data_IF_641660229773
#
_entry.id   IF_641660229773
#
_cell.length_a   1.000
_cell.length_b   1.000
_cell.length_c   1.000
_cell.angle_alpha   90.00
_cell.angle_beta   90.00
_cell.angle_gamma   90.00
#
_symmetry.space_group_name_H-M   'P 1'
#
loop_
_entity.id
_entity.type
_entity.pdbx_description
1 polymer ?
#
# COMPACT_ATOMS: atom_id res chain seq x y z
N UNK A 1 -18.85 15.55 -26.10
CA UNK A 1 -17.65 14.46 -25.30
C UNK A 1 -18.29 14.34 -24.30
N UNK A 2 -18.48 12.37 -24.23
CA UNK A 2 -18.92 12.13 -23.01
C UNK A 2 -17.82 12.17 -21.36
N UNK A 3 -18.61 13.07 -20.60
CA UNK A 3 -17.42 13.34 -19.62
C UNK A 3 -17.80 12.05 -18.64
N UNK A 4 -16.55 10.81 -18.84
CA UNK A 4 -16.61 10.25 -18.04
C UNK A 4 -16.48 10.29 -16.44
N UNK A 5 -17.76 9.16 -15.55
CA UNK A 5 -17.68 9.73 -14.25
C UNK A 5 -16.31 9.53 -13.48
N UNK A 6 -16.26 10.39 -12.71
CA UNK A 6 -14.77 10.55 -11.95
C UNK A 6 -14.21 9.00 -11.28
N UNK A 7 -13.08 8.94 -11.83
CA UNK A 7 -12.54 7.52 -10.76
C UNK A 7 -12.49 7.71 -9.62
N UNK A 8 -13.13 6.88 -8.69
CA UNK A 8 -13.05 6.95 -7.48
C UNK A 8 -12.15 6.08 -7.00
N UNK A 9 -11.52 6.78 -5.77
CA UNK A 9 -10.58 6.23 -4.87
C UNK A 9 -10.61 6.10 -3.78
N UNK A 10 -10.44 4.56 -3.09
CA UNK A 10 -10.23 4.07 -1.65
C UNK A 10 -8.93 4.41 -1.53
N UNK A 11 -8.49 4.83 -0.08
CA UNK A 11 -7.24 5.06 0.25
C UNK A 11 -6.88 4.57 1.37
N UNK A 12 -6.42 2.69 1.52
CA UNK A 12 -5.87 2.45 2.20
C UNK A 12 -4.28 2.61 3.28
N UNK A 13 -4.92 2.63 4.69
CA UNK A 13 -3.75 3.06 5.69
C UNK A 13 -3.55 2.38 6.89
N UNK A 14 -2.55 1.31 6.72
CA UNK A 14 -2.74 0.40 8.38
C UNK A 14 -1.85 1.20 9.28
N UNK A 15 -2.45 1.03 10.51
CA UNK A 15 -1.88 2.09 11.53
C UNK A 15 -1.74 1.36 12.25
N UNK A 16 -0.15 1.64 13.38
CA UNK A 16 0.34 0.88 14.28
C UNK A 16 0.82 1.51 15.53
N UNK A 17 1.42 2.93 14.88
CA UNK A 17 2.01 4.06 16.15
C UNK A 17 1.81 5.41 15.23
N UNK A 18 0.54 5.83 15.03
CA UNK A 18 0.23 7.44 14.11
C UNK A 18 -0.14 8.08 14.69
N UNK A 19 -0.32 8.34 16.00
CA UNK A 19 -1.09 9.19 16.95
C UNK A 19 -0.95 10.78 16.39
N UNK A 20 0.60 10.98 16.32
CA UNK A 20 0.78 12.40 15.67
C UNK A 20 0.84 12.98 13.91
N UNK A 21 1.46 11.31 13.59
CA UNK A 21 1.46 11.91 11.58
C UNK A 21 -0.07 12.07 11.07
N UNK A 22 -0.99 10.85 11.60
CA UNK A 22 -2.19 10.89 10.98
C UNK A 22 -2.91 11.76 10.83
N UNK A 23 -3.23 12.80 11.96
CA UNK A 23 -4.02 14.32 11.70
C UNK A 23 -3.68 14.92 10.42
N UNK A 24 -2.28 15.44 10.61
CA UNK A 24 -1.51 16.25 9.27
C UNK A 24 -1.77 15.46 8.02
N UNK A 25 -1.70 14.15 8.14
CA UNK A 25 -1.91 12.72 6.59
C UNK A 25 -3.56 13.34 5.88
N UNK A 26 -4.25 12.72 7.36
CA UNK A 26 -5.85 13.35 6.73
C UNK A 26 -5.90 14.61 6.24
N UNK A 27 -5.68 15.59 6.93
CA UNK A 27 -5.51 17.22 6.70
C UNK A 27 -5.27 17.19 4.83
N UNK A 28 -4.20 16.36 4.27
CA UNK A 28 -3.77 16.68 2.97
C UNK A 28 -4.20 15.71 2.04
N UNK A 29 -5.13 14.78 2.32
CA UNK A 29 -6.27 14.17 1.59
C UNK A 29 -7.43 14.98 1.65
N UNK A 30 -8.18 16.01 2.52
CA UNK A 30 -9.33 16.66 2.47
C UNK A 30 -9.24 17.59 0.71
N UNK A 31 -8.59 17.82 0.51
CA UNK A 31 -8.67 18.51 -0.84
C UNK A 31 -8.95 17.58 -1.86
N UNK A 32 -8.62 16.42 -1.85
CA UNK A 32 -9.01 15.40 -2.72
C UNK A 32 -10.08 14.38 -2.77
N UNK A 33 -11.11 14.65 -1.94
CA UNK A 33 -12.75 14.11 -1.25
C UNK A 33 -13.30 15.07 -2.44
N UNK A 34 -12.62 16.46 -2.83
CA UNK A 34 -13.66 16.83 -4.05
C UNK A 34 -13.13 16.58 -5.49
N UNK A 35 -14.36 16.39 -6.22
CA UNK A 35 -13.21 16.06 -7.95
C UNK A 35 -12.44 16.77 -7.96
N UNK A 36 -11.16 16.16 -8.91
CA UNK A 36 -9.95 16.49 -8.85
C UNK A 36 -9.97 16.43 -10.35
N UNK A 37 -8.78 16.91 -11.16
CA UNK A 37 -8.44 16.44 -12.65
C UNK A 37 -6.89 16.01 -12.47
N UNK A 38 -6.19 14.91 -12.95
CA UNK A 38 -4.69 14.51 -12.90
C UNK A 38 -4.15 15.78 -13.84
N UNK A 39 -2.73 15.47 -13.62
CA UNK A 39 -1.99 15.87 -15.20
C UNK A 39 -2.18 15.82 -16.38
N UNK A 40 -2.67 14.30 -16.64
CA UNK A 40 -3.02 14.45 -17.90
C UNK A 40 -4.35 14.06 -18.19
N UNK A 41 -5.63 15.38 -17.55
CA UNK A 41 -6.99 15.45 -17.73
C UNK A 41 -7.90 14.12 -17.43
N UNK A 42 -7.56 13.55 -16.26
CA UNK A 42 -8.10 11.92 -16.10
C UNK A 42 -9.17 12.75 -14.44
N UNK A 43 -10.24 12.70 -14.61
CA UNK A 43 -11.06 13.16 -13.68
C UNK A 43 -11.39 11.89 -12.58
N UNK A 44 -11.00 12.36 -10.86
CA UNK A 44 -10.83 11.12 -9.93
C UNK A 44 -11.65 12.00 -8.59
N UNK A 45 -12.10 11.75 -7.52
CA UNK A 45 -12.14 11.74 -6.28
C UNK A 45 -11.42 11.11 -5.49
N UNK A 46 -11.15 11.06 -4.05
CA UNK A 46 -11.15 9.91 -2.95
C UNK A 46 -12.56 9.97 -2.55
N UNK A 47 -13.12 8.71 -2.52
CA UNK A 47 -14.07 8.46 -1.83
C UNK A 47 -14.71 8.39 -0.78
N UNK A 48 -13.39 7.92 -0.14
CA UNK A 48 -13.19 6.57 1.09
C UNK A 48 -11.59 7.03 1.40
N UNK A 49 -11.37 7.20 2.57
CA UNK A 49 -9.86 6.87 3.42
C UNK A 49 -10.54 5.73 4.75
N UNK A 50 -9.81 4.32 4.45
CA UNK A 50 -9.63 3.34 5.46
C UNK A 50 -8.78 3.06 5.84
N UNK A 51 -8.63 3.44 7.30
CA UNK A 51 -7.59 3.34 8.45
C UNK A 51 -7.58 2.19 9.41
N UNK A 52 -6.56 1.27 9.36
CA UNK A 52 -6.80 -0.02 9.43
C UNK A 52 -5.88 -0.05 10.93
N UNK A 53 -6.46 -0.15 12.11
CA UNK A 53 -6.19 -0.41 13.27
C UNK A 53 -5.33 -1.40 13.31
N UNK A 54 -4.03 -2.10 13.57
CA UNK A 54 -3.33 -3.05 13.95
C UNK A 54 -2.73 -3.12 15.55
N UNK A 55 -3.49 -2.63 15.95
CA UNK A 55 -3.34 -2.45 17.95
C UNK A 55 -1.71 -2.35 17.78
N UNK A 56 -1.70 -0.74 18.01
CA UNK A 56 -0.37 -0.38 18.07
C UNK A 56 -0.41 -0.16 19.88
N UNK A 57 0.82 0.22 19.48
CA UNK A 57 1.11 0.99 21.33
C UNK A 57 1.20 2.05 22.20
N UNK A 58 0.72 2.77 20.88
CA UNK A 58 0.26 4.79 21.03
C UNK A 58 -0.99 4.78 21.33
N UNK A 59 -1.14 5.98 21.34
CA UNK A 59 -3.10 6.35 21.49
C UNK A 59 -3.06 6.26 20.02
N UNK A 60 -2.77 6.01 19.14
CA UNK A 60 -3.59 5.85 17.82
C UNK A 60 -5.12 5.64 17.32
N UNK A 61 -5.17 4.62 18.43
CA UNK A 61 -7.15 3.83 18.69
C UNK A 61 -8.07 5.41 19.03
N UNK A 62 -7.73 6.11 19.97
CA UNK A 62 -8.23 7.71 20.23
C UNK A 62 -8.35 8.60 18.67
N UNK A 63 -7.23 8.19 18.34
CA UNK A 63 -6.98 9.49 16.81
C UNK A 63 -7.98 8.85 16.32
N UNK A 64 -8.07 7.80 16.14
CA UNK A 64 -8.99 7.19 14.72
C UNK A 64 -10.38 7.44 15.20
N UNK A 65 -10.74 7.67 16.43
CA UNK A 65 -12.25 7.40 16.78
C UNK A 65 -12.67 9.01 16.41
N UNK A 66 -11.69 10.21 16.92
CA UNK A 66 -11.70 11.34 16.88
C UNK A 66 -11.42 12.32 14.77
N UNK A 67 -10.52 11.42 14.26
CA UNK A 67 -10.82 11.55 12.58
C UNK A 67 -12.00 11.18 11.95
N UNK A 68 -12.61 9.90 12.57
CA UNK A 68 -13.93 9.32 12.07
C UNK A 68 -14.97 10.12 12.72
N UNK A 69 -15.15 10.45 13.42
CA UNK A 69 -15.87 11.35 13.86
C UNK A 69 -15.99 13.13 13.64
N UNK A 70 -14.81 12.97 13.13
CA UNK A 70 -14.36 14.50 11.75
C UNK A 70 -14.26 14.49 10.71
N UNK A 71 -14.66 13.55 10.12
CA UNK A 71 -13.91 13.57 8.75
C UNK A 71 -15.56 12.57 8.35
N UNK A 72 -15.86 12.74 7.57
CA UNK A 72 -16.96 11.68 7.11
C UNK A 72 -16.95 10.79 5.96
N UNK A 73 -15.78 11.13 5.15
CA UNK A 73 -14.66 10.32 4.22
C UNK A 73 -14.39 9.19 4.82
N UNK A 74 -13.75 9.19 6.03
CA UNK A 74 -12.51 8.27 7.03
C UNK A 74 -13.05 7.54 7.64
N UNK A 75 -12.91 5.88 7.70
CA UNK A 75 -13.97 5.21 8.29
C UNK A 75 -12.33 4.16 8.91
N UNK A 76 -12.57 3.57 10.28
CA UNK A 76 -12.02 2.62 11.36
C UNK A 76 -12.25 1.21 10.90
N UNK A 77 -11.39 0.53 10.47
CA UNK A 77 -11.24 -1.21 10.40
C UNK A 77 -10.31 -1.43 11.58
N UNK A 78 -10.89 -2.28 12.39
CA UNK A 78 -10.28 -2.44 13.86
C UNK A 78 -9.25 -4.01 14.01
N UNK A 79 -8.85 -4.04 13.64
CA UNK A 79 -7.97 -5.45 14.35
C UNK A 79 -8.35 -6.24 15.28
N UNK A 80 -8.15 -7.39 15.54
CA UNK A 80 -8.36 -7.68 17.14
C UNK A 80 -6.67 -7.95 18.21
N UNK A 81 -5.60 -7.57 16.99
CA UNK A 81 -4.60 -7.93 17.71
C UNK A 81 -3.46 -7.52 16.35
N UNK A 82 -2.00 -7.40 16.49
CA UNK A 82 -1.18 -6.94 15.59
C UNK A 82 -1.42 -8.44 14.76
N UNK A 83 -1.59 -7.88 13.58
CA UNK A 83 -1.57 -9.07 12.52
C UNK A 83 0.01 -8.82 11.27
N UNK A 84 0.39 -7.20 11.20
CA UNK A 84 1.09 -6.78 10.67
C UNK A 84 0.66 -6.11 9.53
N UNK A 85 1.67 -4.84 8.99
CA UNK A 85 1.12 -3.97 7.58
C UNK A 85 0.48 -4.86 6.96
N UNK A 86 1.20 -6.05 6.63
CA UNK A 86 -0.14 -6.82 4.89
C UNK A 86 -0.95 -7.09 5.50
N UNK A 87 -1.30 -7.42 6.70
CA UNK A 87 -2.79 -8.31 6.90
C UNK A 87 -3.82 -7.38 7.10
N UNK A 88 -3.22 -5.85 7.71
CA UNK A 88 -3.88 -4.71 8.26
C UNK A 88 -4.05 -4.10 6.34
N UNK A 89 -3.75 -3.82 5.56
CA UNK A 89 -3.32 -3.67 4.55
C UNK A 89 -4.36 -4.45 3.38
N UNK A 90 -4.28 -5.56 3.71
CA UNK A 90 -5.29 -6.40 3.18
C UNK A 90 -7.24 -6.55 3.78
N UNK A 91 -6.71 -6.32 5.25
CA UNK A 91 -8.06 -5.72 5.52
C UNK A 91 -8.94 -4.92 5.08
N UNK A 92 -7.88 -3.24 4.78
CA UNK A 92 -8.66 -2.37 4.42
C UNK A 92 -8.79 -2.97 2.68
N UNK A 93 -8.16 -3.05 1.90
CA UNK A 93 -8.72 -3.70 0.81
C UNK A 93 -9.67 -4.65 0.47
N UNK A 94 -10.46 -5.46 1.55
CA UNK A 94 -11.01 -5.93 1.70
C UNK A 94 -13.13 -5.08 1.54
N UNK A 95 -12.52 -4.17 2.45
CA UNK A 95 -13.47 -3.03 2.48
C UNK A 95 -13.47 -2.18 1.21
N UNK A 96 -12.81 -1.92 0.53
CA UNK A 96 -12.73 -1.20 -0.77
C UNK A 96 -13.91 -0.76 -1.50
N UNK A 97 -14.37 0.49 -1.86
CA UNK A 97 -15.13 0.21 -2.66
C UNK A 97 -15.34 1.05 -3.87
N UNK A 98 -13.52 1.29 -4.05
CA UNK A 98 -13.57 2.40 -5.13
C UNK A 98 -13.19 1.52 -6.22
N UNK A 99 -13.06 2.40 -7.61
CA UNK A 99 -12.63 1.77 -8.68
C UNK A 99 -11.41 1.38 -8.69
N UNK A 100 -9.98 2.23 -7.93
CA UNK A 100 -9.30 2.13 -7.82
C UNK A 100 -8.64 2.48 -5.93
N UNK A 101 -7.64 1.56 -5.61
CA UNK A 101 -7.24 1.56 -4.59
C UNK A 101 -5.74 1.93 -4.07
N UNK A 102 -5.50 2.78 -3.16
CA UNK A 102 -4.64 3.74 -3.16
C UNK A 102 -3.95 2.58 -1.59
N UNK A 103 -3.09 2.61 -1.64
CA UNK A 103 -2.37 1.84 0.07
C UNK A 103 -0.99 2.93 0.39
N UNK A 104 -1.10 3.33 1.45
CA UNK A 104 -0.12 4.74 2.03
C UNK A 104 0.25 4.22 3.25
N UNK A 105 1.22 4.22 3.25
CA UNK A 105 1.90 4.52 4.93
C UNK A 105 1.36 5.74 5.78
N UNK A 106 1.82 5.67 6.96
CA UNK A 106 0.73 6.51 8.16
C UNK A 106 1.80 7.66 8.22
N UNK A 107 3.64 7.16 8.08
CA UNK A 107 4.18 8.40 8.48
C UNK A 107 4.44 9.58 7.62
N UNK A 108 3.40 9.87 6.37
CA UNK A 108 3.93 11.02 6.26
C UNK A 108 4.90 11.41 4.52
N UNK A 109 5.74 10.05 4.58
CA UNK A 109 6.83 10.35 3.37
C UNK A 109 5.91 10.48 2.37
N UNK A 110 4.87 9.59 1.93
CA UNK A 110 3.95 9.15 0.64
C UNK A 110 3.12 10.58 0.20
N UNK A 111 3.55 11.52 -1.14
CA UNK A 111 2.57 12.36 -0.85
C UNK A 111 1.14 12.32 -1.67
N UNK A 112 0.00 12.35 -0.86
CA UNK A 112 -1.47 11.99 -1.26
C UNK A 112 -1.18 12.58 -2.62
N UNK A 113 -0.53 13.93 -3.05
CA UNK A 113 -0.78 14.61 -4.29
C UNK A 113 -0.44 14.25 -5.62
N UNK A 114 0.60 13.06 -5.33
CA UNK A 114 0.92 12.14 -6.17
C UNK A 114 0.32 11.16 -7.15
N UNK A 115 -1.10 10.87 -6.52
CA UNK A 115 -2.31 9.89 -6.50
C UNK A 115 -2.62 10.27 -8.38
N UNK A 116 -2.86 11.28 -8.71
CA UNK A 116 -3.22 12.14 -10.01
C UNK A 116 -2.01 11.72 -10.91
N UNK A 117 -0.90 11.46 -10.44
CA UNK A 117 0.14 10.91 -11.41
C UNK A 117 -0.03 9.36 -11.53
N UNK A 118 -0.04 8.94 -10.78
CA UNK A 118 -0.05 7.08 -10.31
C UNK A 118 -1.17 7.01 -11.22
N UNK A 119 -2.37 7.65 -10.99
CA UNK A 119 -3.79 7.50 -12.08
C UNK A 119 -3.12 7.35 -13.36
N UNK A 120 -2.80 8.80 -14.15
CA UNK A 120 -2.24 8.82 -15.11
C UNK A 120 -1.70 7.95 -15.82
N UNK A 121 -0.26 7.44 -15.45
CA UNK A 121 0.45 6.01 -15.82
C UNK A 121 -0.01 5.35 -15.81
N UNK A 122 -0.74 4.54 -14.83
CA UNK A 122 -2.33 3.34 -15.23
C UNK A 122 -2.66 3.31 -16.17
N UNK A 123 -3.84 4.39 -16.49
CA UNK A 123 -4.43 4.66 -17.63
C UNK A 123 -3.86 4.80 -18.57
N UNK A 124 -2.94 5.33 -18.71
CA UNK A 124 -1.85 5.31 -20.18
C UNK A 124 -1.46 4.16 -20.68
N UNK A 125 -1.10 3.69 -19.59
CA UNK A 125 -0.37 2.03 -19.72
C UNK A 125 -1.57 0.94 -19.99
N UNK A 126 -2.70 1.11 -19.22
CA UNK A 126 -3.97 0.35 -19.55
C UNK A 126 -2.61 -1.28 -18.06
N UNK A 127 -2.54 -0.60 -17.01
CA UNK A 127 -2.05 -1.20 -15.99
C UNK A 127 -2.98 -1.36 -15.11
N UNK A 128 -2.91 -2.26 -13.69
CA UNK A 128 -3.63 -2.98 -12.81
C UNK A 128 -3.15 -2.44 -11.34
N UNK A 129 -1.50 -2.46 -11.54
CA UNK A 129 -0.87 -2.50 -10.66
C UNK A 129 0.15 -1.26 -11.03
N UNK A 130 0.01 -0.17 -10.01
CA UNK A 130 1.63 0.89 -10.08
C UNK A 130 1.99 0.69 -9.17
N UNK A 131 3.15 0.40 -8.56
CA UNK A 131 3.89 0.74 -7.70
C UNK A 131 4.67 2.56 -7.77
N UNK A 132 4.85 3.20 -6.60
CA UNK A 132 5.68 4.14 -6.38
C UNK A 132 7.01 3.93 -6.84
N UNK A 133 7.66 4.61 -7.36
CA UNK A 133 9.50 4.12 -7.37
C UNK A 133 9.89 5.92 -6.76
N UNK A 134 10.25 5.47 -6.04
CA UNK A 134 11.02 7.04 -5.30
C UNK A 134 12.15 7.22 -6.31
N UNK A 135 12.21 8.42 -6.41
CA UNK A 135 13.53 9.17 -7.16
C UNK A 135 14.62 9.19 -6.37
N UNK A 136 14.63 9.68 -5.58
CA UNK A 136 15.70 10.20 -4.25
C UNK A 136 15.54 9.23 -3.41
N UNK A 137 16.87 9.39 -3.00
CA UNK A 137 17.27 7.99 -1.56
C UNK A 137 16.83 8.22 -0.42
N UNK A 138 16.55 7.04 -0.02
CA UNK A 138 15.30 6.94 1.29
C UNK A 138 16.56 7.35 2.21
N UNK A 139 15.51 8.75 2.93
CA UNK A 139 16.68 9.15 4.14
C UNK A 139 17.20 8.42 5.56
N UNK A 140 16.81 6.99 5.31
CA UNK A 140 17.77 6.05 6.24
C UNK A 140 19.27 5.59 5.88
N UNK A 141 20.08 5.72 7.03
CA UNK A 141 21.46 5.15 6.82
C UNK A 141 21.64 4.17 6.13
N UNK A 142 22.78 4.12 5.59
CA UNK A 142 23.35 3.29 4.22
C UNK A 142 23.70 1.71 4.83
N UNK A 143 23.78 1.61 5.91
CA UNK A 143 23.76 0.12 6.28
C UNK A 143 22.44 -0.99 6.07
N UNK A 144 21.46 0.15 6.29
CA UNK A 144 20.09 -0.56 6.59
C UNK A 144 19.80 -0.68 4.95
N UNK A 145 20.11 0.10 3.99
CA UNK A 145 19.80 0.50 2.26
C UNK A 145 20.51 -0.85 1.96
N UNK A 146 22.11 -1.23 2.43
CA UNK A 146 22.50 -1.73 1.92
C UNK A 146 21.92 -3.62 2.16
N UNK A 147 21.88 -3.89 3.40
CA UNK A 147 20.77 -4.92 3.85
C UNK A 147 19.70 -5.44 2.76
N UNK A 148 19.12 -3.80 2.75
CA UNK A 148 17.92 -4.33 2.32
C UNK A 148 17.76 -4.18 0.85
N UNK A 149 18.90 -3.64 0.34
CA UNK A 149 19.25 -4.47 -1.34
C UNK A 149 19.79 -5.79 -1.47
N UNK A 150 20.65 -6.21 -0.48
CA UNK A 150 21.12 -7.79 -0.74
C UNK A 150 19.72 -8.86 -0.47
N UNK A 151 19.30 -8.19 0.49
CA UNK A 151 17.88 -8.66 0.51
C UNK A 151 16.83 -9.42 -0.72
N UNK A 152 16.63 -7.58 -1.33
CA UNK A 152 16.19 -7.96 -2.79
C UNK A 152 16.63 -8.45 -3.82
N UNK A 153 18.15 -8.36 -3.95
CA UNK A 153 18.61 -9.07 -5.09
C UNK A 153 18.80 -10.79 -4.48
N UNK A 154 18.90 -11.52 -3.67
CA UNK A 154 18.92 -12.35 -3.39
C UNK A 154 17.37 -12.85 -3.98
N UNK A 155 16.39 -11.87 -3.61
CA UNK A 155 14.83 -12.92 -3.47
C UNK A 155 14.49 -12.72 -4.89
N UNK A 156 15.23 -11.47 -5.74
CA UNK A 156 15.08 -11.45 -7.52
C UNK A 156 15.41 -12.32 -8.38
N UNK A 157 16.91 -13.06 -7.61
CA UNK A 157 17.42 -14.27 -8.03
C UNK A 157 16.70 -15.49 -7.89
N UNK A 158 16.65 -15.88 -6.56
CA UNK A 158 15.99 -16.89 -6.24
C UNK A 158 14.47 -16.75 -7.00
N UNK A 159 13.31 -15.69 -6.75
CA UNK A 159 12.21 -16.07 -7.55
C UNK A 159 12.59 -15.76 -9.32
N UNK A 160 13.38 -15.53 -10.25
CA UNK A 160 13.76 -15.24 -11.40
C UNK A 160 12.46 -14.27 -11.80
N UNK A 161 12.47 -13.38 -11.06
CA UNK A 161 11.88 -12.19 -11.23
C UNK A 161 12.31 -10.62 -10.65
N UNK A 162 12.93 -9.93 -11.87
CA UNK A 162 13.83 -8.87 -11.35
C UNK A 162 12.77 -7.58 -10.71
N UNK A 163 11.57 -7.86 -11.25
CA UNK A 163 10.54 -6.42 -10.27
C UNK A 163 10.52 -6.65 -9.16
N UNK A 164 10.53 -7.74 -8.09
CA UNK A 164 10.31 -7.79 -6.90
C UNK A 164 11.63 -7.25 -5.86
N UNK A 165 12.62 -6.88 -6.38
CA UNK A 165 13.48 -5.54 -6.04
C UNK A 165 12.63 -4.31 -5.82
N UNK A 166 11.90 -3.68 -6.47
CA UNK A 166 11.06 -2.51 -6.43
C UNK A 166 9.16 -2.29 -5.89
N UNK A 167 9.43 -3.19 -4.55
CA UNK A 167 8.09 -3.10 -4.04
C UNK A 167 8.31 -1.92 -3.48
N UNK A 168 7.29 -1.10 -3.35
CA UNK A 168 6.69 -0.23 -2.29
C UNK A 168 5.36 -0.26 -1.99
N UNK A 169 5.68 0.37 -0.76
CA UNK A 169 3.88 0.39 -0.05
C UNK A 169 2.61 1.58 -0.08
N UNK A 170 3.48 2.44 -0.99
CA UNK A 170 2.68 3.13 -2.16
C UNK A 170 2.44 2.46 -3.17
N UNK A 171 0.97 2.19 -3.50
CA UNK A 171 0.41 1.54 -4.94
C UNK A 171 -0.86 1.97 -4.95
N UNK A 172 -0.67 1.96 -6.02
CA UNK A 172 -2.41 2.38 -6.66
C UNK A 172 -2.65 1.03 -7.42
N UNK A 173 -3.79 0.47 -7.26
CA UNK A 173 -4.39 -1.04 -7.53
C UNK A 173 -5.88 -0.76 -8.21
N UNK A 174 -5.48 -1.44 -9.39
CA UNK A 174 -7.64 -1.62 -9.78
C UNK A 174 -8.06 -2.11 -8.66
N UNK A 175 -9.18 -1.52 -8.26
CA UNK A 175 -10.27 -2.02 -7.31
C UNK A 175 -10.91 -3.72 -6.75
N UNK A 176 -11.04 -4.09 -8.35
CA UNK A 176 -11.04 -5.18 -8.80
C UNK A 176 -10.04 -6.48 -8.19
N UNK A 177 -8.45 -5.87 -8.45
CA UNK A 177 -7.46 -6.50 -7.78
C UNK A 177 -7.29 -6.58 -6.62
N UNK A 178 -7.71 -5.43 -6.14
CA UNK A 178 -7.13 -5.14 -4.54
C UNK A 178 -8.33 -6.11 -3.74
N UNK A 179 -9.83 -5.83 -4.32
CA UNK A 179 -11.01 -7.08 -3.36
C UNK A 179 -9.97 -8.33 -3.97
N UNK A 180 -10.11 -8.99 -5.02
CA UNK A 180 -9.96 -10.16 -5.45
C UNK A 180 -8.83 -10.47 -4.71
N UNK A 181 -7.69 -9.95 -4.68
CA UNK A 181 -6.31 -10.23 -3.65
C UNK A 181 -7.05 -10.60 -2.18
N UNK A 182 -7.84 -9.65 -1.62
CA UNK A 182 -8.11 -9.88 -0.15
C UNK A 182 -9.17 -11.02 -0.05
N UNK A 183 -10.05 -11.26 -0.86
CA UNK A 183 -10.93 -12.80 -0.66
C UNK A 183 -10.20 -13.84 -0.82
N UNK A 184 -8.97 -13.96 -1.75
CA UNK A 184 -8.02 -15.14 -2.04
C UNK A 184 -7.02 -15.29 -0.89
N UNK A 185 -6.27 -14.03 -0.85
CA UNK A 185 -5.31 -14.66 0.21
C UNK A 185 -5.61 -14.60 1.73
N UNK A 186 -5.07 -15.57 2.69
CA UNK A 186 -5.21 -16.08 3.66
C UNK A 186 -4.43 -15.09 4.72
N UNK A 187 -4.36 -15.03 5.89
CA UNK A 187 -3.16 -14.81 6.93
C UNK A 187 -1.58 -15.10 6.46
N UNK A 188 -0.74 -14.76 6.92
CA UNK A 188 0.61 -14.68 6.22
C UNK A 188 0.95 -14.69 4.88
N UNK A 189 0.33 -14.37 4.09
CA UNK A 189 0.82 -14.04 2.25
C UNK A 189 1.23 -12.62 2.35
N UNK A 190 2.47 -12.67 1.68
CA UNK A 190 2.95 -11.06 1.17
C UNK A 190 2.58 -10.13 0.24
N UNK A 191 2.10 -9.84 0.83
CA UNK A 191 0.79 -8.96 -0.15
C UNK A 191 1.25 -8.80 -1.49
N UNK A 192 2.60 -8.27 -1.78
CA UNK A 192 3.23 -7.86 -3.12
C UNK A 192 3.19 -9.21 -4.14
N UNK A 193 3.63 -10.96 -3.02
CA UNK A 193 3.46 -11.97 -3.99
C UNK A 193 2.31 -12.26 -4.58
N UNK A 194 1.23 -12.14 -3.43
CA UNK A 194 -0.01 -12.19 -3.55
C UNK A 194 -0.65 -11.39 -4.94
N UNK A 195 -0.20 -10.22 -5.20
CA UNK A 195 -0.25 -9.14 -6.24
C UNK A 195 -0.34 -10.00 -7.67
N UNK A 196 1.57 -10.11 -7.56
CA UNK A 196 1.99 -10.96 -8.73
C UNK A 196 1.50 -12.26 -9.11
N UNK A 197 1.00 -13.06 -8.59
CA UNK A 197 -0.33 -13.88 -8.50
C UNK A 197 -1.64 -13.67 -9.36
N UNK A 198 -1.77 -12.43 -9.09
CA UNK A 198 -3.53 -11.98 -9.94
C UNK A 198 -3.23 -11.52 -11.07
N UNK A 199 -1.79 -10.37 -10.92
CA UNK A 199 -1.95 -10.02 -12.21
C UNK A 199 -0.56 -9.38 -12.77
N UNK A 200 -0.33 -9.71 -13.81
CA UNK A 200 1.03 -9.24 -14.98
C UNK A 200 0.76 -7.51 -15.38
N UNK A 201 -0.08 -6.87 -15.28
CA UNK A 201 -0.50 -5.63 -15.69
C UNK A 201 0.18 -4.40 -14.69
N UNK A 202 1.72 -4.97 -14.51
CA UNK A 202 2.41 -4.03 -13.55
C UNK A 202 3.03 -2.63 -14.46
N UNK A 203 3.11 -1.58 -13.31
CA UNK A 203 4.14 -0.59 -13.44
C UNK A 203 4.65 -0.05 -12.30
N UNK A 204 5.84 1.28 -12.73
CA UNK A 204 6.52 1.94 -11.82
C UNK A 204 6.45 2.93 -12.32
N UNK A 205 5.88 4.60 -11.27
CA UNK A 205 5.67 5.15 -11.48
C UNK A 205 6.82 6.13 -10.58
N UNK A 206 7.70 7.43 -11.02
CA UNK A 206 8.44 7.90 -10.59
C UNK A 206 8.21 8.56 -9.94
N UNK A 207 8.34 8.87 -8.15
CA UNK A 207 7.65 10.15 -7.49
C UNK A 207 8.91 10.36 -6.46
N UNK A 208 8.79 11.35 -5.72
CA UNK A 208 9.60 11.89 -4.77
C UNK A 208 9.13 11.96 -3.54
N UNK A 209 9.67 11.00 -2.39
CA UNK A 209 9.44 10.65 -0.92
C UNK A 209 9.67 12.14 -0.46
N UNK A 210 8.74 12.24 0.89
CA UNK A 210 9.53 13.39 1.35
C UNK A 210 10.17 12.48 2.45
N UNK A 211 10.45 13.86 3.33
CA UNK A 211 11.76 13.64 4.69
C UNK A 211 10.25 12.85 5.92
N UNK A 212 10.82 11.64 6.72
CA UNK A 212 9.90 10.89 7.59
C UNK A 212 9.58 12.80 8.45
N UNK A 213 8.20 12.90 9.04
CA UNK A 213 7.57 13.76 10.04
C UNK A 213 8.14 13.14 11.29
N UNK A 214 9.24 13.48 12.02
CA UNK A 214 9.41 13.24 13.57
C UNK A 214 9.37 11.96 13.89
N UNK A 215 10.21 10.88 13.29
CA UNK A 215 10.42 9.62 14.02
C UNK A 215 11.58 9.26 14.00
N UNK A 216 12.28 8.48 15.22
CA UNK A 216 13.22 7.56 15.02
C UNK A 216 12.93 6.40 14.59
N UNK A 217 13.48 5.36 13.47
CA UNK A 217 13.08 4.22 12.94
C UNK A 217 13.29 3.07 14.05
N UNK A 218 11.89 2.72 14.42
CA UNK A 218 12.10 1.54 15.64
C UNK A 218 11.95 0.12 14.51
N UNK A 219 12.30 0.10 13.56
CA UNK A 219 12.89 -1.33 12.95
C UNK A 219 13.87 -2.05 13.69
N UNK A 220 13.78 -2.83 14.60
CA UNK A 220 14.75 -3.84 14.79
C UNK A 220 15.48 -4.81 13.78
N UNK A 221 16.47 -5.00 13.36
CA UNK A 221 17.24 -6.28 12.66
C UNK A 221 16.72 -7.45 12.69
N UNK A 222 15.91 -8.21 13.78
CA UNK A 222 14.98 -8.97 13.64
C UNK A 222 13.71 -9.09 13.24
N UNK A 223 12.94 -8.24 13.11
CA UNK A 223 12.50 -7.91 12.47
C UNK A 223 12.18 -7.95 10.56
N UNK A 224 13.40 -7.15 10.48
CA UNK A 224 13.92 -7.53 9.18
C UNK A 224 13.93 -9.26 8.45
N UNK A 225 14.46 -9.30 9.54
CA UNK A 225 14.72 -11.18 9.24
C UNK A 225 13.49 -11.65 9.24
N UNK A 226 12.67 -11.84 9.91
CA UNK A 226 11.72 -12.22 10.12
C UNK A 226 10.70 -11.96 8.95
N UNK A 227 11.07 -10.85 8.51
CA UNK A 227 10.07 -10.37 6.91
C UNK A 227 10.72 -10.97 5.67
N UNK A 228 12.03 -11.50 5.84
CA UNK A 228 13.00 -11.98 5.01
C UNK A 228 12.43 -13.43 4.95
N UNK A 229 12.16 -14.40 5.93
CA UNK A 229 11.81 -15.54 6.32
C UNK A 229 10.39 -15.80 5.92
N UNK A 230 9.71 -14.47 6.31
CA UNK A 230 8.41 -14.92 5.41
C UNK A 230 7.90 -14.95 4.33
N UNK A 231 9.18 -14.13 3.42
CA UNK A 231 8.69 -14.05 1.73
C UNK A 231 9.69 -14.93 1.30
N UNK A 232 10.40 -16.24 1.97
CA UNK A 232 10.68 -17.30 1.36
C UNK A 232 9.67 -18.23 1.47
N UNK A 233 8.99 -18.24 2.91
CA UNK A 233 8.26 -19.46 3.15
C UNK A 233 6.81 -19.24 2.13
N UNK A 234 6.42 -18.14 1.98
CA UNK A 234 5.53 -17.28 0.92
C UNK A 234 6.18 -17.70 -0.09
N UNK A 235 7.06 -17.66 -0.75
CA UNK A 235 7.82 -18.04 -2.27
C UNK A 235 7.98 -19.84 -2.56
N UNK A 236 8.01 -20.53 -1.62
CA UNK A 236 8.58 -21.32 -1.76
C UNK A 236 6.83 -22.46 -1.82
N UNK A 237 6.12 -22.21 -1.52
CA UNK A 237 5.22 -23.03 -1.48
C UNK A 237 3.92 -22.61 -2.60
N UNK A 238 4.71 -22.55 -3.87
CA UNK A 238 4.59 -22.60 -5.12
C UNK A 238 4.16 -24.19 -5.78
N UNK A 239 4.81 -24.73 -5.16
CA UNK A 239 4.92 -26.59 -5.06
C UNK A 239 3.68 -27.28 -5.07
N UNK A 240 3.40 -26.77 -3.98
CA UNK A 240 1.59 -27.84 -3.07
C UNK A 240 0.48 -27.21 -3.73
N UNK A 241 0.39 -25.84 -4.35
CA UNK A 241 -1.18 -25.62 -4.64
C UNK A 241 -1.42 -25.80 -6.60
N UNK A 242 -0.37 -26.21 -6.97
CA UNK A 242 -0.61 -26.44 -8.34
C UNK A 242 -1.22 -28.01 -8.41
N UNK A 243 -1.23 -29.00 -7.72
CA UNK A 243 -1.58 -30.28 -8.24
C UNK A 243 -3.02 -30.64 -7.71
N UNK A 244 -3.79 -30.06 -7.53
CA UNK A 244 -5.52 -30.44 -6.85
C UNK A 244 -6.24 -30.12 -7.49
N UNK A 245 -6.41 -29.58 -8.58
CA UNK A 245 -7.73 -29.58 -9.76
C UNK A 245 -7.29 -29.61 -11.13
N UNK A 246 -7.23 -31.09 -11.49
CA UNK A 246 -7.30 -31.47 -12.83
C UNK A 246 -7.61 -33.52 -12.59
N UNK A 247 -8.88 -33.42 -12.37
CA UNK A 247 -9.52 -34.76 -12.58
C UNK A 247 -11.14 -34.60 -12.29
#
# INVERSE_FOLDING_TARGET
MHKSSPQRISIVIPVYAAERTLPTLIEEIVPLTKPQTSPAGNAFVVSEVLLVHDCGPDRSDLTLESLTATFPFSQAIWLSRNYGQHAATMAGMASATGDWVVTMDEDGQQNPADIGNMLDYAMASSLQLVYAQPTNPPPHGWLRNFFSRVAKEISSRLLGNRTIGRFNSFRLISGEIARTLAAYCGNGVYLDVGLFWITGRIGHCPIRLRNELDRPSGYSYLKLLGHFWNLILTTGNKGEYAVGYCT
#
